data_IF_553800276300
#
_entry.id   IF_553800276300
#
_cell.length_a   1.000
_cell.length_b   1.000
_cell.length_c   1.000
_cell.angle_alpha   90.00
_cell.angle_beta   90.00
_cell.angle_gamma   90.00
#
_symmetry.space_group_name_H-M   'P 1'
#
loop_
_entity.id
_entity.type
_entity.pdbx_description
1 polymer ?
#
# COMPACT_ATOMS: atom_id res chain seq x y z
N UNK A 1 6.31 6.17 -18.01
CA UNK A 1 5.04 7.17 -17.60
C UNK A 1 4.85 6.98 -15.95
N UNK A 2 6.05 7.63 -15.75
CA UNK A 2 6.99 7.79 -13.99
C UNK A 2 5.62 9.48 -13.22
N UNK A 3 4.67 8.40 -13.53
CA UNK A 3 3.63 9.53 -12.63
C UNK A 3 3.05 8.92 -10.96
N UNK A 4 3.62 7.92 -10.46
CA UNK A 4 3.38 6.66 -9.91
C UNK A 4 3.21 7.72 -8.25
N UNK A 5 1.69 7.84 -7.79
CA UNK A 5 1.63 8.88 -6.42
C UNK A 5 2.57 8.96 -5.45
N UNK A 6 3.52 10.05 -5.37
CA UNK A 6 4.50 10.01 -4.45
C UNK A 6 3.39 9.71 -2.75
N UNK A 7 3.92 8.27 -2.09
CA UNK A 7 3.14 8.21 -0.72
C UNK A 7 3.91 9.15 0.15
N UNK A 8 3.05 10.41 0.84
CA UNK A 8 3.42 11.15 1.84
C UNK A 8 4.08 10.13 2.76
N UNK A 9 5.49 10.92 3.60
CA UNK A 9 5.59 10.57 4.83
C UNK A 9 5.06 10.33 6.18
N UNK A 10 4.49 11.22 5.79
CA UNK A 10 2.42 12.01 6.73
C UNK A 10 1.74 11.05 7.13
N UNK A 11 1.36 10.15 5.86
CA UNK A 11 0.72 9.19 5.71
C UNK A 11 0.72 7.85 6.29
N UNK A 12 2.10 7.73 6.08
CA UNK A 12 2.64 6.21 6.41
C UNK A 12 2.55 6.56 7.79
N UNK A 13 3.37 7.24 8.84
CA UNK A 13 3.57 7.62 9.94
C UNK A 13 2.09 7.42 10.76
N UNK A 14 1.07 7.47 10.08
CA UNK A 14 -0.07 7.77 10.49
C UNK A 14 -0.34 6.55 10.27
N UNK A 15 -0.43 5.56 9.13
CA UNK A 15 -1.20 3.98 9.33
C UNK A 15 -0.12 3.26 10.72
N UNK A 16 0.50 3.78 11.82
CA UNK A 16 0.50 2.92 12.59
C UNK A 16 -0.58 3.93 14.09
N UNK A 17 -1.29 4.03 13.74
CA UNK A 17 -2.37 4.63 14.22
C UNK A 17 -3.53 3.72 13.97
N UNK A 18 -4.13 2.75 14.58
CA UNK A 18 -4.63 1.75 13.91
C UNK A 18 -6.12 2.24 14.05
N UNK A 19 -6.47 2.76 14.47
CA UNK A 19 -7.75 3.53 15.02
C UNK A 19 -7.97 4.58 14.29
N UNK A 20 -7.18 5.46 13.16
CA UNK A 20 -6.87 6.72 12.54
C UNK A 20 -7.22 6.04 11.02
N UNK A 21 -8.94 5.39 11.04
CA UNK A 21 -9.39 5.39 9.80
C UNK A 21 -9.36 5.97 8.61
N UNK A 22 -9.20 7.64 8.70
CA UNK A 22 -9.07 8.39 7.64
C UNK A 22 -7.96 7.84 6.82
N UNK A 23 -6.66 7.94 7.66
CA UNK A 23 -5.50 7.22 6.93
C UNK A 23 -5.32 5.97 6.42
N UNK A 24 -6.42 5.30 6.89
CA UNK A 24 -6.30 3.67 6.26
C UNK A 24 -7.39 3.73 5.11
N UNK A 25 -8.21 4.66 4.97
CA UNK A 25 -9.23 5.03 3.93
C UNK A 25 -8.13 5.62 2.46
N UNK A 26 -7.36 6.36 3.13
CA UNK A 26 -6.64 7.33 2.24
C UNK A 26 -5.34 6.44 1.72
N UNK A 27 -4.88 5.17 2.20
CA UNK A 27 -3.84 4.45 2.15
C UNK A 27 -4.52 3.30 0.54
N UNK A 28 -6.12 2.96 1.04
CA UNK A 28 -6.15 2.01 0.75
C UNK A 28 -6.59 2.38 -0.87
N UNK A 29 -7.50 3.60 -0.68
CA UNK A 29 -7.58 4.58 -2.00
C UNK A 29 -6.35 4.77 -2.81
N UNK A 30 -5.31 4.92 -2.08
CA UNK A 30 -4.16 4.98 -3.42
C UNK A 30 -3.40 3.58 -3.58
N UNK A 31 -3.87 2.67 -2.79
CA UNK A 31 -2.71 1.54 -3.01
C UNK A 31 -3.39 -0.06 -3.59
N UNK A 32 -4.96 -0.38 -2.68
CA UNK A 32 -5.81 -0.89 -3.44
C UNK A 32 -5.94 -0.89 -5.16
N UNK A 33 -6.32 0.14 -5.96
CA UNK A 33 -6.33 0.30 -7.27
C UNK A 33 -4.56 0.02 -8.08
N UNK A 34 -3.97 0.03 -7.72
CA UNK A 34 -2.21 0.45 -8.20
C UNK A 34 -2.45 -1.45 -8.15
N UNK A 35 -2.18 -2.18 -6.56
CA UNK A 35 -2.05 -3.68 -6.39
C UNK A 35 -2.80 -4.34 -7.25
N UNK A 36 -4.18 -3.80 -7.81
CA UNK A 36 -5.37 -4.32 -8.10
C UNK A 36 -4.72 -4.53 -9.87
N UNK A 37 -4.54 -3.35 -10.74
CA UNK A 37 -3.95 -3.16 -12.02
C UNK A 37 -2.15 -4.03 -11.90
N UNK A 38 -1.78 -4.17 -10.96
CA UNK A 38 -0.13 -4.61 -11.31
C UNK A 38 -0.80 -6.27 -11.23
N UNK A 39 -1.62 -6.63 -10.63
CA UNK A 39 -1.92 -8.12 -10.37
C UNK A 39 -2.54 -8.29 -11.90
N UNK A 40 -3.71 -7.77 -12.46
CA UNK A 40 -4.39 -7.73 -13.75
C UNK A 40 -2.79 -8.14 -14.78
N UNK A 41 -2.41 -7.01 -14.57
CA UNK A 41 -1.11 -7.05 -16.10
C UNK A 41 0.05 -8.72 -15.65
N UNK A 42 0.06 -8.88 -14.56
CA UNK A 42 0.30 -10.27 -14.17
C UNK A 42 -0.50 -11.34 -14.99
N UNK A 43 -1.57 -11.30 -15.64
CA UNK A 43 -2.37 -12.15 -16.07
C UNK A 43 -3.87 -13.03 -15.11
N UNK A 44 -3.41 -12.01 -14.00
CA UNK A 44 -4.55 -12.99 -12.89
C UNK A 44 -6.05 -12.17 -13.47
N UNK A 45 -7.36 -13.40 -13.36
CA UNK A 45 -8.71 -12.56 -13.76
C UNK A 45 -8.69 -11.65 -12.46
N UNK A 46 -9.87 -11.21 -13.06
CA UNK A 46 -10.53 -10.32 -11.99
C UNK A 46 -10.62 -10.23 -10.54
N UNK A 47 -11.32 -11.57 -10.31
CA UNK A 47 -11.64 -11.90 -8.96
C UNK A 47 -10.23 -11.85 -8.06
N UNK A 48 -9.30 -12.41 -8.79
CA UNK A 48 -8.01 -12.95 -8.16
C UNK A 48 -7.26 -11.69 -7.60
N UNK A 49 -7.50 -10.89 -9.06
CA UNK A 49 -6.66 -9.53 -8.81
C UNK A 49 -7.24 -8.60 -7.67
N UNK A 50 -8.16 -8.78 -7.02
CA UNK A 50 -9.31 -7.86 -5.76
C UNK A 50 -8.52 -8.90 -4.79
N UNK A 51 -8.73 -10.25 -5.04
CA UNK A 51 -8.15 -10.91 -3.49
C UNK A 51 -6.67 -10.49 -3.17
N UNK A 52 -6.16 -10.50 -4.26
CA UNK A 52 -4.33 -10.17 -4.24
C UNK A 52 -4.18 -8.56 -3.54
N UNK A 53 -5.03 -7.83 -4.12
CA UNK A 53 -5.27 -6.64 -3.49
C UNK A 53 -5.80 -6.15 -2.61
N UNK A 54 -6.22 -7.08 -1.92
CA UNK A 54 -7.03 -7.19 -0.14
C UNK A 54 -5.98 -7.80 0.59
N UNK A 55 -5.14 -8.83 0.09
CA UNK A 55 -4.51 -9.41 0.93
C UNK A 55 -3.34 -8.67 1.35
N UNK A 56 -2.80 -8.19 -0.40
CA UNK A 56 -1.78 -7.09 -0.10
C UNK A 56 -1.56 -6.08 1.11
N UNK A 57 -2.90 -5.71 1.21
CA UNK A 57 -3.39 -4.38 2.37
C UNK A 57 -3.58 -4.92 3.71
N UNK A 58 -4.39 -5.96 3.62
CA UNK A 58 -4.15 -6.50 5.18
C UNK A 58 -2.48 -6.90 5.60
N UNK A 59 -1.66 -7.25 4.53
CA UNK A 59 -0.46 -7.60 4.78
C UNK A 59 0.09 -5.87 5.50
N UNK A 60 0.32 -5.42 4.70
CA UNK A 60 0.85 -4.18 4.91
C UNK A 60 0.48 -3.30 6.71
N UNK A 61 -0.73 -3.85 6.76
CA UNK A 61 -1.94 -3.38 8.12
C UNK A 61 -1.01 -4.05 9.08
N UNK A 62 -0.96 -5.48 9.08
CA UNK A 62 0.19 -6.38 10.15
C UNK A 62 1.67 -5.90 10.36
N UNK A 63 2.24 -5.27 9.22
CA UNK A 63 3.49 -5.04 9.53
C UNK A 63 4.00 -3.48 9.24
N UNK A 64 3.38 -2.55 8.75
CA UNK A 64 3.44 -1.20 9.23
C UNK A 64 3.67 -0.69 9.98
N UNK A 65 3.10 -1.21 11.51
CA UNK A 65 3.55 -0.94 12.79
C UNK A 65 5.17 -0.61 12.89
N UNK A 66 6.07 -1.62 12.29
CA UNK A 66 7.36 -2.01 12.57
C UNK A 66 7.96 -1.37 11.27
N UNK A 67 7.52 -0.35 10.50
CA UNK A 67 7.86 0.18 8.97
C UNK A 67 8.57 1.39 9.37
N UNK A 68 9.52 1.68 9.80
CA UNK A 68 10.41 3.11 9.81
C UNK A 68 11.30 3.44 8.57
N UNK A 69 10.61 5.31 8.40
CA UNK A 69 11.54 5.88 7.32
C UNK A 69 13.10 5.86 7.37
N UNK A 70 13.82 4.98 6.49
CA UNK A 70 15.23 4.75 6.67
C UNK A 70 15.55 4.88 5.00
N UNK A 71 16.49 5.95 4.79
CA UNK A 71 17.03 6.57 4.22
C UNK A 71 17.72 5.66 2.91
N UNK A 72 18.38 4.63 4.04
CA UNK A 72 19.26 3.19 3.60
C UNK A 72 18.43 1.89 3.01
N UNK A 73 16.97 1.84 3.82
CA UNK A 73 16.36 0.80 3.47
C UNK A 73 15.28 1.43 1.91
N UNK A 74 15.59 2.47 1.48
CA UNK A 74 14.49 2.98 0.35
C UNK A 74 13.19 3.41 1.15
N UNK A 75 12.21 3.85 -0.61
CA UNK A 75 10.74 4.16 -0.13
C UNK A 75 10.13 3.05 0.02
N UNK A 76 8.91 3.80 0.81
CA UNK A 76 7.92 2.47 1.05
C UNK A 76 7.33 1.90 0.31
N UNK A 77 7.28 2.33 -1.02
CA UNK A 77 6.66 1.90 -2.19
C UNK A 77 7.57 0.78 -2.41
N UNK A 78 9.34 0.84 -2.31
CA UNK A 78 10.18 -0.46 -2.60
C UNK A 78 10.23 -1.55 -1.50
N UNK A 79 9.65 -0.95 -0.51
CA UNK A 79 9.14 -2.12 0.53
C UNK A 79 7.58 -2.79 0.26
N UNK A 80 6.93 -2.30 -0.18
CA UNK A 80 5.59 -3.14 -0.48
C UNK A 80 5.90 -3.44 -1.80
#
# INVERSE_FOLDING_TARGET
MDGAPETRASLILRLHDRDDLDAWQEFSEIYHPLVFRLARSKGFQHSDALDVAQEVLLRVAGAVERWEPDPEKGTFRGWL
#
